data_IF_791137718169
#
_entry.id   IF_791137718169
#
_cell.length_a   1.000
_cell.length_b   1.000
_cell.length_c   1.000
_cell.angle_alpha   90.00
_cell.angle_beta   90.00
_cell.angle_gamma   90.00
#
_symmetry.space_group_name_H-M   'P 1'
#
loop_
_entity.id
_entity.type
_entity.pdbx_description
1 polymer ?
#
# COMPACT_ATOMS: atom_id res chain seq x y z
N UNK A 1 17.57 2.74 -2.33
CA UNK A 1 17.75 1.35 -1.98
C UNK A 1 18.27 0.17 -2.97
N UNK A 2 18.74 -0.30 -3.03
CA UNK A 2 19.50 -1.07 -3.86
C UNK A 2 18.90 -1.74 -4.39
N UNK A 3 18.20 -2.90 -5.64
CA UNK A 3 17.65 -4.01 -5.75
C UNK A 3 18.25 -5.04 -4.83
N UNK A 4 19.49 -5.14 -4.53
CA UNK A 4 19.94 -6.43 -3.79
C UNK A 4 19.18 -6.14 -2.27
N UNK A 5 19.00 -5.08 -1.76
CA UNK A 5 19.01 -4.74 -0.32
C UNK A 5 17.11 -5.15 -0.45
N UNK A 6 16.35 -4.53 -1.57
CA UNK A 6 15.26 -4.65 -1.54
C UNK A 6 14.70 -5.86 -1.85
N UNK A 7 15.51 -6.62 -2.46
CA UNK A 7 15.28 -8.26 -2.89
C UNK A 7 15.23 -9.13 -1.64
N UNK A 8 15.82 -9.03 -0.66
CA UNK A 8 16.14 -9.52 0.98
C UNK A 8 15.12 -8.74 1.61
N UNK A 9 14.51 -7.76 1.44
CA UNK A 9 13.44 -7.72 2.51
C UNK A 9 12.11 -8.38 1.55
N UNK A 10 11.97 -8.74 0.49
CA UNK A 10 10.66 -9.12 -0.08
C UNK A 10 11.25 -10.50 -0.02
N UNK A 11 12.11 -10.96 0.50
CA UNK A 11 12.79 -12.92 0.30
C UNK A 11 11.55 -13.74 0.84
N UNK A 12 10.47 -13.56 1.65
CA UNK A 12 9.53 -14.11 2.14
C UNK A 12 8.31 -13.05 2.38
N UNK A 13 6.85 -13.77 2.64
CA UNK A 13 6.02 -13.01 3.04
C UNK A 13 6.17 -12.42 4.56
N UNK A 14 6.86 -13.32 4.89
CA UNK A 14 6.46 -12.74 6.99
C UNK A 14 7.72 -11.08 6.71
N UNK A 15 9.32 -11.64 5.98
CA UNK A 15 10.03 -10.23 5.77
C UNK A 15 9.17 -9.51 5.35
N UNK A 16 8.25 -9.36 4.30
CA UNK A 16 7.51 -8.57 3.50
C UNK A 16 6.92 -8.40 4.66
N UNK A 17 6.06 -8.38 5.65
CA UNK A 17 5.25 -8.51 6.53
C UNK A 17 5.98 -7.05 7.91
N UNK A 18 6.87 -8.05 8.00
CA UNK A 18 7.54 -7.14 9.25
C UNK A 18 8.07 -5.93 8.62
N UNK A 19 9.38 -6.29 7.43
CA UNK A 19 9.14 -4.57 7.16
C UNK A 19 8.27 -3.45 7.02
N UNK A 20 6.79 -3.82 6.55
CA UNK A 20 5.85 -2.76 6.36
C UNK A 20 5.74 -2.67 7.54
N UNK A 21 4.94 -3.90 9.48
CA UNK A 21 5.05 -3.15 10.39
C UNK A 21 5.60 -2.52 10.94
N UNK A 22 7.69 -2.42 10.44
CA UNK A 22 8.21 -1.72 11.20
C UNK A 22 8.33 -0.19 10.43
N UNK A 23 7.80 -0.15 9.47
CA UNK A 23 7.38 1.50 8.86
C UNK A 23 5.65 1.69 9.46
N UNK A 24 5.54 1.26 10.10
CA UNK A 24 4.05 1.67 10.61
C UNK A 24 3.18 1.56 9.67
N UNK A 25 3.06 0.90 8.44
CA UNK A 25 2.69 0.94 7.44
C UNK A 25 0.98 -0.37 7.32
N UNK A 26 1.58 -1.31 8.63
CA UNK A 26 0.36 -2.80 8.50
C UNK A 26 0.35 -2.31 10.04
N UNK A 27 -0.62 -2.93 10.82
CA UNK A 27 -0.70 -3.01 12.59
C UNK A 27 0.54 -4.11 12.67
N UNK A 28 0.64 -4.17 14.01
CA UNK A 28 1.68 -4.73 14.83
C UNK A 28 0.13 -5.79 15.76
N UNK A 29 0.33 -6.91 15.76
CA UNK A 29 -0.41 -7.48 16.94
C UNK A 29 -0.85 -7.26 17.66
N UNK A 30 0.61 -6.52 18.45
CA UNK A 30 0.78 -6.45 20.20
C UNK A 30 -0.11 -4.90 20.13
N UNK A 31 -0.38 -4.17 19.26
CA UNK A 31 -1.06 -3.12 19.29
C UNK A 31 -3.11 -3.09 18.60
N UNK A 32 -3.47 -4.25 18.43
CA UNK A 32 -4.58 -3.98 18.20
C UNK A 32 -5.89 -5.27 19.08
N UNK A 33 -6.52 -4.59 19.19
CA UNK A 33 -8.09 -5.27 19.92
C UNK A 33 -8.96 -5.64 19.10
N UNK A 34 -9.40 -6.45 19.28
CA UNK A 34 -10.86 -6.66 18.80
C UNK A 34 -11.68 -5.81 18.49
N UNK A 35 -12.43 -5.17 17.45
CA UNK A 35 -13.28 -4.64 17.26
C UNK A 35 -14.74 -4.72 17.89
N UNK A 36 -14.97 -6.12 18.14
CA UNK A 36 -16.49 -6.31 18.63
C UNK A 36 -16.23 -6.23 19.82
N UNK A 37 -15.09 -6.48 20.49
CA UNK A 37 -15.24 -7.05 22.21
C UNK A 37 -13.80 -6.34 23.32
N UNK A 38 -12.97 -5.78 22.26
CA UNK A 38 -11.98 -5.06 22.55
C UNK A 38 -10.84 -6.30 23.17
N UNK A 39 -11.02 -7.43 22.94
CA UNK A 39 -10.20 -8.31 23.54
C UNK A 39 -8.83 -8.56 22.81
N UNK A 40 -7.82 -9.12 23.10
CA UNK A 40 -6.43 -9.18 22.84
C UNK A 40 -6.55 -10.00 21.10
N UNK A 41 -5.81 -9.67 20.09
CA UNK A 41 -5.94 -10.50 18.75
C UNK A 41 -4.35 -11.59 18.71
N UNK A 42 -4.70 -12.47 17.87
CA UNK A 42 -3.22 -13.04 17.88
C UNK A 42 -3.33 -13.49 15.97
N UNK A 43 -2.11 -12.97 15.51
CA UNK A 43 -1.90 -14.17 14.08
C UNK A 43 -2.54 -14.93 13.69
N UNK A 44 -3.16 -14.83 12.71
CA UNK A 44 -4.09 -16.40 12.18
C UNK A 44 -3.77 -16.85 10.45
N UNK A 45 -3.60 -17.89 10.27
CA UNK A 45 -3.10 -18.20 8.95
C UNK A 45 -4.75 -19.03 8.17
N UNK A 46 -5.29 -18.04 7.53
CA UNK A 46 -6.52 -18.65 6.92
C UNK A 46 -5.63 -19.49 5.73
N UNK A 47 -6.56 -20.73 5.31
CA UNK A 47 -5.73 -21.36 4.02
C UNK A 47 -7.05 -21.22 2.73
N UNK A 48 -6.91 -20.68 2.26
CA UNK A 48 -8.54 -20.86 0.74
C UNK A 48 -8.01 -21.00 0.00
N UNK A 49 -8.36 -21.88 -0.85
CA UNK A 49 -8.49 -22.05 -2.42
C UNK A 49 -6.72 -22.46 -2.50
N UNK A 50 -5.96 -23.39 -1.82
CA UNK A 50 -4.55 -23.38 -1.92
C UNK A 50 -3.48 -21.72 -2.06
N UNK A 51 -4.43 -20.88 -1.06
CA UNK A 51 -3.75 -19.97 -0.87
C UNK A 51 -3.75 -19.52 0.76
N UNK A 52 -2.62 -19.16 1.07
CA UNK A 52 -2.30 -18.70 2.94
C UNK A 52 -2.82 -17.12 2.85
N UNK A 53 -3.70 -16.78 3.65
CA UNK A 53 -3.55 -15.25 4.22
C UNK A 53 -3.39 -15.13 5.69
N UNK A 54 -2.20 -13.89 6.23
CA UNK A 54 -2.34 -13.65 7.32
C UNK A 54 -3.52 -12.80 7.73
N UNK A 55 -3.84 -13.19 8.85
CA UNK A 55 -5.19 -12.23 10.02
C UNK A 55 -5.15 -12.46 10.80
N UNK A 56 -5.75 -11.45 11.66
CA UNK A 56 -5.68 -11.24 12.90
C UNK A 56 -7.36 -11.89 13.70
N UNK A 57 -7.12 -12.69 14.40
CA UNK A 57 -8.46 -13.40 14.77
C UNK A 57 -8.36 -13.00 16.49
N UNK A 58 -9.64 -13.11 16.98
CA UNK A 58 -9.78 -12.74 18.28
C UNK A 58 -9.52 -13.76 19.70
N UNK A 59 -8.90 -13.77 20.42
CA UNK A 59 -8.78 -14.61 21.17
C UNK A 59 -10.16 -15.34 22.15
N UNK A 60 -10.80 -13.97 22.10
CA UNK A 60 -12.10 -14.59 23.17
C UNK A 60 -13.18 -15.79 22.45
N UNK A 61 -13.06 -16.43 23.59
CA UNK A 61 -14.16 -17.84 23.23
C UNK A 61 -15.39 -16.84 22.71
N UNK A 62 -15.91 -17.02 21.74
CA UNK A 62 -17.50 -17.13 21.29
C UNK A 62 -17.19 -15.54 20.24
N UNK A 63 -16.69 -15.29 20.29
CA UNK A 63 -16.49 -13.99 19.23
C UNK A 63 -16.16 -14.19 18.12
N UNK A 64 -14.59 -15.12 17.84
CA UNK A 64 -14.44 -15.66 16.28
C UNK A 64 -14.01 -14.36 15.74
N UNK A 65 -13.95 -12.81 15.85
CA UNK A 65 -13.80 -12.17 14.77
C UNK A 65 -12.83 -12.39 14.49
N UNK A 66 -13.08 -11.86 12.76
CA UNK A 66 -10.80 -11.64 12.24
C UNK A 66 -11.07 -10.64 11.58
N UNK A 67 -9.74 -9.56 11.91
CA UNK A 67 -9.62 -8.04 11.13
C UNK A 67 -8.17 -8.52 10.08
N UNK A 68 -8.13 -7.98 9.30
CA UNK A 68 -7.48 -7.77 8.28
C UNK A 68 -5.73 -7.55 9.05
N UNK A 69 -4.93 -7.56 8.47
CA UNK A 69 -3.50 -6.74 8.91
C UNK A 69 -2.75 -5.62 8.13
N UNK A 70 -3.81 -5.45 7.86
CA UNK A 70 -3.70 -4.35 6.86
C UNK A 70 -4.74 -3.15 6.79
N UNK A 71 -5.86 -3.31 8.08
CA UNK A 71 -6.43 -2.13 8.60
C UNK A 71 -5.82 -1.48 8.97
N UNK A 72 -6.63 0.01 8.63
CA UNK A 72 -6.00 1.69 9.01
C UNK A 72 -4.94 1.91 8.26
N UNK A 73 -4.53 1.44 6.86
CA UNK A 73 -3.82 1.35 5.63
C UNK A 73 -4.47 1.25 3.99
N UNK A 74 -5.37 2.40 3.86
CA UNK A 74 -5.79 2.10 2.48
C UNK A 74 -5.10 2.22 1.40
N UNK A 75 -4.23 2.15 1.26
CA UNK A 75 -3.23 1.68 0.26
C UNK A 75 -3.14 -0.19 0.42
N UNK A 76 -2.60 0.07 1.50
CA UNK A 76 -2.18 -1.47 1.46
C UNK A 76 -3.32 -2.58 1.59
N UNK A 77 -4.50 -1.97 2.03
CA UNK A 77 -5.71 -2.56 2.18
C UNK A 77 -5.85 -3.14 0.97
N UNK A 78 -6.15 -2.37 -0.32
CA UNK A 78 -6.42 -2.20 -2.09
C UNK A 78 -7.96 -2.79 -1.68
N UNK A 79 -8.74 -1.51 -1.79
CA UNK A 79 -10.12 -1.84 -1.66
C UNK A 79 -10.83 -1.38 -3.33
N UNK A 80 -11.26 -2.38 -4.06
CA UNK A 80 -11.66 -2.55 -6.01
C UNK A 80 -13.06 -1.03 -5.54
N UNK A 81 -13.32 -0.63 -6.92
CA UNK A 81 -14.74 0.27 -6.52
C UNK A 81 -15.87 0.17 -5.70
N UNK A 82 -15.70 -1.26 -5.72
CA UNK A 82 -16.77 -2.22 -4.93
C UNK A 82 -16.49 -1.85 -3.48
N UNK A 83 -15.54 -1.30 -3.07
CA UNK A 83 -14.52 -1.71 -1.63
C UNK A 83 -14.28 -3.02 -1.39
N UNK A 84 -14.25 -3.92 -1.93
CA UNK A 84 -13.72 -5.13 -1.69
C UNK A 84 -12.44 -5.54 -1.88
N UNK A 85 -11.91 -6.09 -0.76
CA UNK A 85 -10.37 -6.66 -0.79
C UNK A 85 -9.97 -7.49 -2.17
N UNK A 86 -9.33 -7.16 -3.35
CA UNK A 86 -9.80 -8.08 -4.52
C UNK A 86 -7.98 -8.62 -5.07
N UNK A 87 -7.22 -7.98 -4.10
CA UNK A 87 -5.41 -8.03 -4.30
C UNK A 87 -5.73 -9.26 -4.06
N UNK A 88 -5.34 -10.00 -5.23
CA UNK A 88 -4.78 -11.51 -5.74
C UNK A 88 -3.47 -11.54 -5.16
N UNK A 89 -2.39 -10.60 -5.32
CA UNK A 89 -1.04 -10.17 -4.66
C UNK A 89 -0.55 -10.89 -3.65
N UNK A 90 0.46 -11.31 -3.12
CA UNK A 90 1.11 -11.16 -1.78
C UNK A 90 1.58 -9.61 -1.17
N UNK A 91 2.13 -9.47 -0.08
CA UNK A 91 2.06 -8.15 0.29
C UNK A 91 3.71 -8.25 -0.21
N UNK A 92 4.39 -8.94 -0.79
CA UNK A 92 5.92 -9.31 -1.12
C UNK A 92 5.54 -8.99 -2.54
N UNK A 93 4.48 -9.48 -3.23
CA UNK A 93 4.73 -8.78 -4.81
C UNK A 93 3.80 -7.69 -4.92
N UNK A 94 3.10 -6.87 -4.27
CA UNK A 94 2.83 -5.72 -3.91
C UNK A 94 4.01 -4.53 -3.84
N UNK A 95 4.31 -4.52 -2.47
CA UNK A 95 6.10 -4.00 -2.67
C UNK A 95 7.02 -4.29 -3.43
N UNK A 96 7.05 -4.79 -4.55
CA UNK A 96 7.55 -5.05 -5.58
C UNK A 96 7.16 -4.09 -6.98
N UNK A 97 6.03 -3.99 -6.59
CA UNK A 97 5.79 -3.05 -7.70
C UNK A 97 5.45 -2.12 -7.46
N UNK A 98 5.40 -1.43 -6.16
CA UNK A 98 5.88 0.06 -5.20
C UNK A 98 7.26 0.49 -5.62
N UNK A 99 8.16 -0.57 -5.68
CA UNK A 99 9.59 -0.38 -5.71
C UNK A 99 10.00 -0.18 -7.25
N UNK A 100 9.68 -1.23 -8.33
CA UNK A 100 9.23 -0.54 -9.56
C UNK A 100 8.97 0.75 -9.93
N UNK A 101 7.49 1.12 -9.26
CA UNK A 101 7.22 2.40 -10.06
C UNK A 101 8.24 3.71 -9.05
N UNK A 102 8.51 3.60 -7.74
CA UNK A 102 9.56 4.63 -7.39
C UNK A 102 11.01 4.43 -8.23
N UNK A 103 11.45 3.86 -8.83
CA UNK A 103 12.39 3.26 -10.47
C UNK A 103 12.31 3.92 -10.90
N UNK A 104 10.59 4.75 -11.15
CA UNK A 104 10.38 5.89 -12.51
C UNK A 104 10.50 4.23 -13.79
N UNK A 105 10.38 2.92 -13.21
CA UNK A 105 10.05 1.83 -15.22
C UNK A 105 8.88 2.32 -15.65
N UNK A 106 8.99 2.08 -16.71
CA UNK A 106 7.61 1.86 -17.93
C UNK A 106 6.98 0.61 -17.31
N UNK A 107 5.84 0.92 -17.79
CA UNK A 107 5.07 0.20 -16.88
C UNK A 107 4.80 -1.47 -18.33
N UNK A 108 5.61 -1.37 -19.50
CA UNK A 108 5.66 -2.44 -20.19
C UNK A 108 6.99 -3.48 -19.21
N UNK A 109 7.67 -2.51 -19.20
CA UNK A 109 9.39 -3.43 -18.39
C UNK A 109 8.94 -4.23 -17.03
N UNK A 110 8.09 -3.58 -16.63
CA UNK A 110 7.29 -4.05 -15.39
C UNK A 110 6.60 -5.22 -15.49
N UNK A 111 5.46 -4.86 -16.17
CA UNK A 111 4.80 -6.28 -17.05
C UNK A 111 5.83 -7.65 -17.60
N UNK A 112 6.67 -6.95 -18.18
CA UNK A 112 7.81 -7.93 -18.19
C UNK A 112 8.89 -8.06 -16.87
N UNK A 113 9.09 -7.69 -16.38
CA UNK A 113 9.91 -8.55 -15.14
C UNK A 113 9.30 -8.78 -14.06
N UNK A 114 8.08 -9.17 -14.13
CA UNK A 114 7.09 -9.31 -13.02
C UNK A 114 5.97 -10.49 -13.31
N UNK A 115 5.82 -10.64 -15.09
CA UNK A 115 4.82 -11.69 -15.44
C UNK A 115 3.12 -11.18 -15.22
N UNK A 116 3.21 -10.39 -14.91
CA UNK A 116 1.93 -10.13 -14.43
C UNK A 116 0.87 -9.49 -15.50
N UNK A 117 -0.64 -9.63 -15.67
CA UNK A 117 -1.09 -8.87 -16.31
C UNK A 117 -0.95 -7.45 -16.80
N UNK A 118 -1.43 -6.83 -17.88
CA UNK A 118 -0.91 -5.29 -17.85
C UNK A 118 -1.89 -4.45 -17.26
N UNK A 119 -2.91 -5.28 -16.76
CA UNK A 119 -4.47 -4.60 -16.00
C UNK A 119 -3.75 -4.75 -14.46
N UNK A 120 -3.10 -5.86 -13.90
CA UNK A 120 -2.80 -5.93 -12.64
C UNK A 120 -1.80 -4.57 -12.43
N UNK A 121 -0.72 -4.48 -13.11
CA UNK A 121 0.56 -3.50 -13.35
C UNK A 121 -0.31 -1.89 -13.36
N UNK A 122 -1.30 -1.75 -14.36
CA UNK A 122 -1.94 -0.29 -14.85
C UNK A 122 -2.68 0.07 -12.80
N UNK A 123 -3.05 -1.03 -12.57
CA UNK A 123 -3.90 -0.49 -11.09
C UNK A 123 -2.90 -0.27 -10.28
N UNK A 124 -1.95 -1.22 -10.15
CA UNK A 124 -0.62 -0.74 -9.03
C UNK A 124 0.00 0.75 -9.24
N UNK A 125 0.02 0.98 -9.98
CA UNK A 125 0.79 2.48 -11.07
C UNK A 125 -0.46 3.44 -10.64
N UNK A 126 -1.43 3.42 -10.41
CA UNK A 126 -2.35 4.53 -10.50
C UNK A 126 -2.47 4.42 -9.34
N UNK A 127 -2.96 3.49 -8.29
CA UNK A 127 -2.97 3.67 -6.82
C UNK A 127 -1.14 4.51 -6.07
N UNK A 128 -0.33 3.82 -6.74
CA UNK A 128 1.03 4.75 -6.57
C UNK A 128 0.95 6.29 -6.73
N UNK A 129 0.81 6.14 -7.96
CA UNK A 129 0.33 7.75 -8.36
C UNK A 129 -0.85 8.49 -7.25
N UNK A 130 -1.84 7.85 -6.84
CA UNK A 130 -3.05 8.66 -6.34
C UNK A 130 -2.18 9.28 -4.71
N UNK A 131 -0.88 8.91 -3.84
CA UNK A 131 -0.35 8.90 -2.82
C UNK A 131 -0.03 10.14 -2.84
N UNK A 132 0.67 10.82 -4.08
CA UNK A 132 1.26 11.93 -3.76
C UNK A 132 0.07 13.04 -4.67
N UNK A 133 -0.63 12.54 -5.23
CA UNK A 133 -1.95 13.29 -5.57
C UNK A 133 -3.05 14.04 -3.91
N UNK A 134 -2.68 12.64 -3.39
CA UNK A 134 -3.51 12.95 -1.82
C UNK A 134 -2.35 13.79 -0.55
N UNK A 135 -1.33 13.97 -1.21
CA UNK A 135 -0.25 14.73 -0.87
C UNK A 135 -0.13 16.12 -0.83
N UNK A 136 -0.07 16.05 -2.37
CA UNK A 136 -0.75 17.66 -2.39
C UNK A 136 -2.01 18.44 -2.79
N UNK A 137 -2.69 17.46 -2.25
CA UNK A 137 -4.39 18.02 -1.99
C UNK A 137 -4.55 18.15 -0.65
N UNK A 138 -3.86 17.49 0.42
CA UNK A 138 -3.63 18.23 1.50
C UNK A 138 -2.96 19.00 2.35
N UNK A 139 -2.05 19.29 0.77
CA UNK A 139 -1.15 20.51 1.68
C UNK A 139 -1.66 22.09 1.60
N UNK A 140 -0.74 22.93 2.66
CA UNK A 140 -1.35 24.04 2.42
C UNK A 140 -1.24 24.56 1.17
N UNK A 141 -2.75 25.43 0.49
CA UNK A 141 -2.52 26.16 -0.40
C UNK A 141 -1.39 27.37 -0.22
N UNK A 142 -0.62 27.17 -1.91
CA UNK A 142 -0.06 28.44 -1.75
C UNK A 142 -0.71 29.89 -1.35
N UNK A 143 -0.84 30.97 -1.03
CA UNK A 143 -1.27 31.81 -0.43
C UNK A 143 -2.03 31.97 0.34
N UNK A 144 -2.96 33.04 0.28
CA UNK A 144 -3.71 33.69 0.95
C UNK A 144 -4.49 34.78 1.30
N UNK A 145 -5.47 34.80 2.15
CA UNK A 145 -5.70 36.05 3.03
C UNK A 145 -4.65 37.16 3.13
N UNK A 146 -4.60 38.28 2.52
CA UNK A 146 -2.97 39.03 3.44
C UNK A 146 -2.01 38.94 3.01
N UNK A 147 -1.53 37.48 1.56
CA UNK A 147 -0.33 36.52 1.79
C UNK A 147 -0.47 37.01 0.05
N UNK A 148 1.04 38.12 0.29
CA UNK A 148 1.77 38.71 -1.28
C UNK A 148 2.85 37.19 -1.99
N UNK A 149 2.01 36.65 -3.12
CA UNK A 149 2.85 35.53 -3.43
C UNK A 149 3.70 35.81 -4.86
N UNK A 150 4.58 36.00 -4.62
CA UNK A 150 5.51 36.16 -6.17
C UNK A 150 5.74 34.73 -7.02
N UNK A 151 5.25 35.14 -8.16
CA UNK A 151 5.29 33.85 -9.05
C UNK A 151 6.04 34.27 -10.51
N UNK A 152 7.03 33.22 -10.91
CA UNK A 152 7.98 33.69 -12.16
C UNK A 152 7.15 32.97 -13.07
N UNK A 153 7.01 34.13 -13.63
CA UNK A 153 5.93 33.60 -15.51
C UNK A 153 6.75 33.01 -16.55
N UNK A 154 7.86 32.97 -15.97
CA UNK A 154 9.11 32.50 -17.01
C UNK A 154 9.34 31.26 -16.92
N UNK A 155 8.98 30.94 -15.52
CA UNK A 155 8.68 29.12 -15.27
C UNK A 155 7.60 28.76 -15.82
N UNK A 156 6.50 29.19 -16.25
CA UNK A 156 4.92 29.14 -16.30
C UNK A 156 4.76 28.82 -18.12
N UNK A 157 5.86 29.33 -18.78
CA UNK A 157 5.32 29.51 -20.53
C UNK A 157 6.02 27.95 -21.04
N UNK A 158 5.01 27.33 -21.25
CA UNK A 158 5.02 26.39 -22.16
C UNK A 158 5.70 26.46 -22.98
N UNK A 159 5.93 25.87 -23.87
CA UNK A 159 6.58 25.77 -25.53
C UNK A 159 5.34 26.78 -25.98
N UNK A 160 5.46 27.99 -26.51
CA UNK A 160 4.75 28.41 -27.61
C UNK A 160 5.13 27.52 -29.08
N UNK A 161 3.62 26.59 -29.32
CA UNK A 161 3.25 26.28 -30.71
C UNK A 161 3.91 27.50 -31.63
#
# INVERSE_FOLDING_TARGET
MLAKEFYTIIQNEESATNFLISKKLLVNVENVLCDKCSSEMKYYIKKERGKERKLLRCKRKGCQTTQSIRKNNSFWTYLDKNGRNNSGLSIGAQLELVYYWCQDLKQSTIITLTGRSAHTVCDWMNLCRDVPVRIFENRNKLGGPGIVIQVDECLLRGSRK
#
